data_IF_712071282387
#
_entry.id   IF_712071282387
#
_cell.length_a   1.000
_cell.length_b   1.000
_cell.length_c   1.000
_cell.angle_alpha   90.00
_cell.angle_beta   90.00
_cell.angle_gamma   90.00
#
_symmetry.space_group_name_H-M   'P 1'
#
loop_
_entity.id
_entity.type
_entity.pdbx_description
1 polymer ?
#
# COMPACT_ATOMS: atom_id res chain seq x y z
N UNK A 1 -5.92 12.67 -10.76
CA UNK A 1 -4.85 12.68 -10.29
C UNK A 1 -4.55 11.20 -11.28
N UNK A 2 -2.75 11.45 -12.18
CA UNK A 2 -2.62 10.63 -12.73
C UNK A 2 -1.22 9.71 -12.03
N UNK A 3 -0.79 10.10 -11.18
CA UNK A 3 0.02 10.02 -10.23
C UNK A 3 0.03 10.19 -8.81
N UNK A 4 0.29 9.57 -7.53
CA UNK A 4 0.52 9.82 -6.33
C UNK A 4 1.48 9.78 -5.75
N UNK A 5 1.80 11.39 -4.69
CA UNK A 5 3.29 11.28 -4.41
C UNK A 5 3.09 10.65 -2.68
N UNK A 6 3.52 9.74 -2.18
CA UNK A 6 3.32 9.49 -0.75
C UNK A 6 4.73 10.07 -0.03
N UNK A 7 4.51 11.29 0.26
CA UNK A 7 5.84 11.53 1.39
C UNK A 7 5.16 11.77 2.84
N UNK A 8 6.15 11.93 3.50
CA UNK A 8 6.39 11.98 5.40
C UNK A 8 6.38 13.32 6.22
N UNK A 9 5.56 13.58 7.08
CA UNK A 9 5.64 14.51 8.10
C UNK A 9 5.74 13.79 9.09
N UNK A 10 6.74 12.69 9.26
CA UNK A 10 7.02 11.99 10.28
C UNK A 10 8.21 11.75 10.60
N UNK A 11 8.63 11.62 11.89
CA UNK A 11 10.09 11.07 12.49
C UNK A 11 10.45 10.07 11.45
N UNK A 12 11.80 10.16 11.31
CA UNK A 12 12.14 9.47 10.46
C UNK A 12 12.16 7.63 10.89
N UNK A 13 12.65 7.18 12.43
CA UNK A 13 12.21 6.62 13.01
C UNK A 13 11.20 5.94 12.71
N UNK A 14 10.39 6.29 12.01
CA UNK A 14 8.66 5.56 12.31
C UNK A 14 8.55 5.38 10.93
N UNK A 15 9.40 5.64 9.80
CA UNK A 15 9.13 5.48 8.43
C UNK A 15 8.29 4.51 8.09
N UNK A 16 9.34 3.37 8.49
CA UNK A 16 8.84 1.79 8.25
C UNK A 16 8.22 0.53 8.61
N UNK A 17 7.72 1.64 9.93
CA UNK A 17 6.77 1.33 10.67
C UNK A 17 5.23 0.56 10.17
N UNK A 18 5.08 1.92 9.29
CA UNK A 18 3.98 2.10 9.30
C UNK A 18 3.60 1.86 7.55
N UNK A 19 2.14 1.29 7.24
CA UNK A 19 1.80 1.36 5.35
C UNK A 19 1.18 2.31 5.53
N UNK A 20 1.05 3.37 4.28
CA UNK A 20 0.68 4.98 4.43
C UNK A 20 -0.71 4.61 3.99
N UNK A 21 -1.88 4.39 4.60
CA UNK A 21 -3.46 4.36 3.60
C UNK A 21 -3.42 4.98 2.27
N UNK A 22 -2.88 6.27 1.99
CA UNK A 22 -2.89 6.85 0.64
C UNK A 22 -2.05 5.61 -0.13
N UNK A 23 -1.25 4.94 0.00
CA UNK A 23 -0.76 3.74 -0.70
C UNK A 23 -1.60 3.39 -1.09
N UNK A 24 -2.36 2.55 -0.45
CA UNK A 24 -3.47 1.42 -0.61
C UNK A 24 -4.28 2.50 -1.28
N UNK A 25 -5.11 3.36 -0.74
CA UNK A 25 -6.07 4.34 -1.66
C UNK A 25 -5.81 4.15 -2.89
N UNK A 26 -4.33 4.52 -3.34
CA UNK A 26 -4.31 4.63 -5.03
C UNK A 26 -4.13 3.83 -5.77
N UNK A 27 -3.81 2.21 -5.28
CA UNK A 27 -3.79 1.45 -5.64
C UNK A 27 -5.02 0.76 -5.94
N UNK A 28 -6.43 1.34 -5.04
CA UNK A 28 -7.59 1.06 -5.27
C UNK A 28 -8.30 2.04 -6.55
N UNK A 29 -7.50 2.97 -6.41
CA UNK A 29 -8.23 3.75 -7.31
C UNK A 29 -7.28 3.59 -9.15
N UNK A 30 -6.22 2.62 -9.10
CA UNK A 30 -5.44 2.53 -10.21
C UNK A 30 -4.63 3.37 -10.61
N UNK A 31 -4.31 4.18 -9.32
CA UNK A 31 -2.50 5.43 -9.78
C UNK A 31 -1.84 5.21 -9.32
N UNK A 32 -0.42 5.10 -10.25
CA UNK A 32 0.55 4.60 -9.68
C UNK A 32 1.48 5.75 -8.40
N UNK A 33 2.54 4.87 -7.77
CA UNK A 33 2.60 5.57 -6.54
C UNK A 33 3.93 6.31 -6.81
N UNK A 34 4.53 7.47 -6.28
CA UNK A 34 5.93 7.35 -5.75
C UNK A 34 6.04 7.25 -4.55
N UNK A 35 7.02 6.95 -3.64
CA UNK A 35 7.14 6.97 -2.05
C UNK A 35 8.22 6.78 -2.44
N UNK A 36 9.11 7.71 -0.72
CA UNK A 36 10.41 7.39 -0.46
C UNK A 36 11.11 6.23 -0.21
N UNK A 37 12.39 5.82 0.32
CA UNK A 37 13.18 5.06 0.12
C UNK A 37 12.90 3.56 1.38
N UNK A 38 11.95 3.66 1.99
CA UNK A 38 11.39 3.24 3.28
C UNK A 38 10.45 1.55 3.20
N UNK A 39 11.20 0.73 4.20
CA UNK A 39 10.90 -0.26 3.71
C UNK A 39 9.87 -0.90 3.46
N UNK A 40 8.71 -0.82 4.30
CA UNK A 40 7.29 -0.49 4.64
C UNK A 40 6.60 -0.77 3.04
N UNK A 41 7.12 0.48 2.34
CA UNK A 41 6.27 0.91 1.35
C UNK A 41 7.32 0.42 -0.23
N UNK A 42 8.34 0.22 0.40
CA UNK A 42 9.30 -0.43 -0.52
C UNK A 42 9.03 -1.89 -1.30
N UNK A 43 9.06 -2.70 -0.01
CA UNK A 43 7.95 -3.46 -0.31
C UNK A 43 7.12 -3.85 -1.05
N UNK A 44 6.05 -3.25 -0.88
CA UNK A 44 4.68 -2.90 -2.03
C UNK A 44 4.77 -2.93 -3.19
N UNK A 45 5.47 -1.60 -3.34
CA UNK A 45 5.97 -0.65 -4.65
C UNK A 45 6.85 -1.85 -5.55
N UNK A 46 7.98 -2.37 -4.78
CA UNK A 46 8.50 -3.29 -5.49
C UNK A 46 8.06 -4.38 -5.74
N UNK A 47 7.01 -4.88 -5.27
CA UNK A 47 6.34 -6.68 -5.21
C UNK A 47 5.36 -6.43 -5.85
N UNK A 48 4.88 -5.49 -6.14
CA UNK A 48 3.38 -5.50 -7.03
C UNK A 48 4.25 -4.48 -8.13
N UNK A 49 4.79 -3.92 -8.38
CA UNK A 49 5.38 -2.84 -9.87
C UNK A 49 4.00 -2.11 -9.55
N UNK A 50 3.83 -1.45 -8.76
CA UNK A 50 2.59 -0.14 -8.67
C UNK A 50 3.00 1.23 -8.15
N UNK A 51 4.09 1.17 -8.95
CA UNK A 51 4.68 2.55 -8.73
C UNK A 51 6.32 2.48 -8.94
N UNK A 52 7.28 3.76 -8.35
CA UNK A 52 8.49 4.17 -8.08
C UNK A 52 8.77 4.19 -6.66
N UNK A 53 10.11 3.53 -6.41
CA UNK A 53 10.54 4.20 -5.09
C UNK A 53 11.99 5.29 -5.35
N UNK A 54 12.07 6.32 -4.52
CA UNK A 54 13.21 7.18 -4.65
C UNK A 54 12.81 8.39 -3.88
N UNK A 55 14.34 8.94 -3.47
CA UNK A 55 14.18 9.74 -3.39
C UNK A 55 14.65 11.36 -3.92
N UNK A 56 14.81 10.96 -5.02
CA UNK A 56 14.99 12.23 -6.24
C UNK A 56 13.73 12.46 -6.94
N UNK A 57 12.54 13.23 -6.00
CA UNK A 57 11.12 13.46 -6.26
C UNK A 57 10.85 13.84 -7.95
N UNK A 58 12.18 15.02 -8.11
CA UNK A 58 11.75 15.73 -8.78
C UNK A 58 12.00 14.99 -10.63
N UNK A 59 13.17 14.20 -10.90
CA UNK A 59 13.56 13.29 -12.01
C UNK A 59 12.44 12.27 -12.36
N UNK A 60 12.32 11.32 -10.34
CA UNK A 60 11.20 10.64 -10.69
C UNK A 60 9.89 11.00 -11.48
N UNK A 61 9.48 12.07 -10.95
CA UNK A 61 8.19 12.60 -11.48
C UNK A 61 7.76 12.92 -12.70
N UNK A 62 8.90 13.36 -12.86
CA UNK A 62 9.26 13.88 -14.24
C UNK A 62 9.21 12.86 -15.51
N UNK A 63 10.27 11.36 -14.92
CA UNK A 63 10.17 10.31 -15.85
C UNK A 63 8.74 9.59 -15.66
N UNK A 64 7.87 9.66 -15.01
CA UNK A 64 6.75 8.91 -14.71
C UNK A 64 5.38 10.03 -15.49
N UNK A 65 5.82 11.18 -15.42
CA UNK A 65 4.84 11.81 -16.32
C UNK A 65 4.84 12.06 -17.58
N UNK A 66 6.41 11.54 -18.18
CA UNK A 66 5.99 11.46 -19.53
C UNK A 66 5.73 10.00 -20.18
N UNK A 67 5.52 9.16 -18.78
CA UNK A 67 5.24 8.15 -19.66
C UNK A 67 3.83 7.15 -19.24
N UNK A 68 3.25 7.56 -20.03
CA UNK A 68 1.56 7.29 -19.86
C UNK A 68 1.24 5.64 -20.15
N UNK A 69 1.83 5.07 -20.57
CA UNK A 69 2.10 3.45 -20.84
C UNK A 69 2.38 2.75 -19.51
N UNK A 70 3.30 3.36 -19.05
CA UNK A 70 3.53 2.71 -17.83
C UNK A 70 2.93 3.04 -16.37
N UNK A 71 2.53 4.77 -16.46
CA UNK A 71 1.27 5.04 -15.52
C UNK A 71 0.36 4.06 -15.77
N UNK A 72 -0.46 3.71 -16.69
CA UNK A 72 -1.71 2.78 -16.69
C UNK A 72 -1.42 1.29 -16.43
N UNK A 73 -0.12 0.69 -16.70
CA UNK A 73 0.47 -0.45 -16.53
C UNK A 73 0.31 -0.65 -15.00
N UNK A 74 0.97 0.42 -14.16
CA UNK A 74 1.70 0.42 -12.65
C UNK A 74 0.04 0.39 -12.16
N UNK A 75 -0.75 1.08 -12.55
CA UNK A 75 -1.89 1.84 -11.93
C UNK A 75 -2.59 0.15 -11.42
N UNK A 76 -2.83 -0.25 -12.96
CA UNK A 76 -3.78 -1.74 -13.33
C UNK A 76 -2.86 -2.72 -12.15
N UNK A 77 -1.77 -2.67 -12.05
CA UNK A 77 -0.86 -4.00 -11.12
C UNK A 77 -1.37 -3.18 -9.87
N UNK A 78 -1.43 -2.32 -8.96
CA UNK A 78 -1.32 -1.70 -8.14
C UNK A 78 -3.27 -2.35 -7.61
N UNK A 79 -4.17 -1.99 -8.85
CA UNK A 79 -5.48 -2.55 -8.40
C UNK A 79 -5.86 -3.96 -8.00
N UNK A 80 -4.79 -4.79 -9.14
CA UNK A 80 -4.85 -6.25 -8.97
C UNK A 80 -4.60 -6.57 -7.50
N UNK A 81 -3.73 -6.02 -7.32
CA UNK A 81 -2.81 -5.98 -5.72
C UNK A 81 -4.29 -5.39 -4.73
N UNK A 82 -4.57 -4.58 -4.90
CA UNK A 82 -5.25 -4.28 -3.93
C UNK A 82 -6.32 -5.18 -3.44
N UNK A 83 -7.21 -5.73 -4.84
CA UNK A 83 -8.66 -6.51 -5.09
C UNK A 83 -7.65 -7.42 -4.18
N UNK A 84 -7.04 -8.48 -4.46
CA UNK A 84 -6.25 -10.29 -4.05
C UNK A 84 -5.56 -9.71 -2.25
N UNK A 85 -5.64 -8.68 -2.36
CA UNK A 85 -4.89 -8.72 -0.45
C UNK A 85 -5.28 -7.30 0.13
N UNK A 86 -5.73 -6.67 -0.31
CA UNK A 86 -5.65 -5.35 0.59
C UNK A 86 -7.27 -4.60 0.51
N UNK A 87 -8.48 -5.17 -0.13
CA UNK A 87 -9.28 -4.66 -0.20
C UNK A 87 -10.01 -4.95 1.32
N UNK A 88 -11.11 -3.99 1.90
CA UNK A 88 -11.57 -4.17 3.23
C UNK A 88 -12.60 -5.34 3.17
N UNK A 89 -13.10 -5.70 1.98
CA UNK A 89 -13.90 -7.01 2.27
C UNK A 89 -13.40 -8.53 2.73
N UNK A 90 -11.59 -8.20 2.25
CA UNK A 90 -10.47 -9.19 2.69
C UNK A 90 -10.22 -8.99 4.11
N UNK A 91 -10.13 -8.11 4.52
CA UNK A 91 -9.07 -6.96 5.78
C UNK A 91 -10.65 -7.58 7.10
N UNK A 92 -11.97 -7.60 6.69
CA UNK A 92 -13.07 -7.54 7.63
C UNK A 92 -13.11 -9.28 7.82
N UNK A 93 -13.09 -10.12 6.29
CA UNK A 93 -13.01 -11.27 6.84
C UNK A 93 -11.62 -11.68 7.81
N UNK A 94 -10.32 -11.31 7.73
CA UNK A 94 -9.53 -11.56 8.18
C UNK A 94 -9.82 -11.00 10.00
N UNK A 95 -10.46 -9.86 10.05
CA UNK A 95 -10.79 -9.23 11.28
C UNK A 95 -11.76 -10.19 12.00
N UNK A 96 -13.32 -10.40 11.09
CA UNK A 96 -13.66 -11.27 12.10
C UNK A 96 -12.96 -12.82 12.67
N UNK A 97 -12.38 -13.16 11.97
CA UNK A 97 -12.26 -14.98 12.16
C UNK A 97 -11.21 -14.55 13.37
N UNK A 98 -10.31 -13.44 13.47
CA UNK A 98 -9.62 -13.07 14.73
C UNK A 98 -10.69 -13.13 16.21
N UNK A 99 -11.76 -12.25 15.65
CA UNK A 99 -13.09 -11.96 16.86
C UNK A 99 -13.23 -13.37 17.49
N UNK A 100 -13.75 -14.05 16.12
CA UNK A 100 -14.06 -15.12 16.70
C UNK A 100 -12.85 -16.25 16.98
N UNK A 101 -12.22 -16.23 17.34
CA UNK A 101 -11.25 -16.83 17.67
C UNK A 101 -11.04 -16.60 19.53
N UNK A 102 -10.58 -14.97 19.66
CA UNK A 102 -10.80 -14.44 20.68
C UNK A 102 -11.73 -14.76 21.53
N UNK A 103 -12.92 -15.15 20.96
CA UNK A 103 -14.09 -15.29 22.13
C UNK A 103 -14.76 -16.91 21.99
N UNK A 104 -14.12 -17.60 21.44
CA UNK A 104 -14.02 -19.24 21.83
C UNK A 104 -13.02 -19.45 22.78
N UNK A 105 -11.61 -18.73 22.87
CA UNK A 105 -11.02 -18.99 23.96
C UNK A 105 -11.52 -18.31 25.47
N UNK A 106 -12.23 -17.30 25.65
CA UNK A 106 -12.90 -17.37 26.82
C UNK A 106 -13.73 -18.17 27.14
N UNK A 107 -14.51 -19.21 26.57
CA UNK A 107 -15.50 -20.26 26.61
C UNK A 107 -14.89 -21.43 27.28
N UNK A 108 -13.34 -21.78 27.34
CA UNK A 108 -12.63 -22.56 27.80
C UNK A 108 -11.78 -22.40 29.05
N UNK A 109 -11.79 -21.12 29.63
CA UNK A 109 -11.06 -20.69 30.83
C UNK A 109 -11.49 -20.41 32.02
N UNK A 110 -13.08 -20.99 32.04
CA UNK A 110 -13.62 -21.12 33.31
C UNK A 110 -14.01 -22.72 33.72
N UNK A 111 -13.05 -23.41 33.94
CA UNK A 111 -13.34 -24.46 34.98
C UNK A 111 -12.12 -25.24 35.61
#
# INVERSE_FOLDING_TARGET
>A
CDILIVGHYVDERLRDYAIPKKLLDAMAYRVPVIVGPYEARRKIVERYQCGMVSDDWIDTLTELSNDKELRQKMGENGFKAFKMNYSWELQEKKLMGVYENLLKVKAGGEK
#
